data_IF_823763682658
#
_entry.id   IF_823763682658
#
_cell.length_a   1.000
_cell.length_b   1.000
_cell.length_c   1.000
_cell.angle_alpha   90.00
_cell.angle_beta   90.00
_cell.angle_gamma   90.00
#
_symmetry.space_group_name_H-M   'P 1'
#
loop_
_entity.id
_entity.type
_entity.pdbx_description
1 polymer ?
#
# COMPACT_ATOMS: atom_id res chain seq x y z
N UNK A 1 -3.99 -15.73 15.64
CA UNK A 1 -4.06 -15.72 14.21
C UNK A 1 -3.34 -14.63 12.97
N UNK A 2 -2.23 -15.93 13.37
CA UNK A 2 -1.21 -15.23 11.93
C UNK A 2 -1.98 -14.57 10.93
N UNK A 3 -2.40 -13.46 10.80
CA UNK A 3 -2.51 -12.99 9.03
C UNK A 3 -1.64 -13.45 8.15
N UNK A 4 -1.58 -14.43 7.68
CA UNK A 4 -0.76 -14.32 6.01
C UNK A 4 -0.32 -12.59 6.07
N UNK A 5 1.30 -12.49 5.67
CA UNK A 5 1.29 -11.02 5.05
C UNK A 5 0.87 -11.01 3.61
N UNK A 6 0.35 -11.97 2.86
CA UNK A 6 0.20 -12.06 1.83
C UNK A 6 -1.28 -11.79 1.60
N UNK A 7 -2.22 -12.34 2.69
CA UNK A 7 -3.76 -12.42 2.67
C UNK A 7 -3.59 -10.48 3.17
N UNK A 8 -2.48 -10.07 4.02
CA UNK A 8 -2.54 -8.59 4.34
C UNK A 8 -2.57 -7.81 2.73
N UNK A 9 -1.41 -8.42 2.23
CA UNK A 9 -1.15 -7.31 0.64
C UNK A 9 -2.05 -7.36 -0.43
N UNK A 10 -3.10 -8.30 -0.13
CA UNK A 10 -3.95 -8.41 -1.63
C UNK A 10 -5.24 -8.00 -0.54
N UNK A 11 -5.36 -7.67 0.58
CA UNK A 11 -7.03 -7.33 1.20
C UNK A 11 -7.08 -6.20 1.63
N UNK A 12 -5.66 -5.64 1.73
CA UNK A 12 -5.96 -4.22 2.12
C UNK A 12 -6.23 -3.54 1.32
N UNK A 13 -5.69 -3.18 0.20
CA UNK A 13 -5.47 -2.69 -1.07
C UNK A 13 -7.22 -2.76 -1.14
N UNK A 14 -7.85 -3.94 -1.39
CA UNK A 14 -9.50 -3.66 -1.89
C UNK A 14 -10.04 -3.23 -0.54
N UNK A 15 -9.65 -3.95 0.46
CA UNK A 15 -10.51 -2.35 1.65
C UNK A 15 -10.16 -1.12 1.50
N UNK A 16 -9.55 -0.65 0.80
CA UNK A 16 -8.79 1.02 1.14
C UNK A 16 -9.57 1.57 -0.30
N UNK A 17 -9.68 0.61 -0.90
CA UNK A 17 -10.39 1.04 -2.02
C UNK A 17 -11.75 1.28 -1.59
N UNK A 18 -12.82 0.46 -1.13
CA UNK A 18 -13.84 0.57 -0.63
C UNK A 18 -14.32 2.06 0.66
N UNK A 19 -13.40 1.95 1.35
CA UNK A 19 -13.67 2.37 2.33
C UNK A 19 -12.78 4.17 2.19
N UNK A 20 -11.99 4.10 1.48
CA UNK A 20 -11.53 6.08 1.21
C UNK A 20 -11.81 6.18 -0.22
N UNK A 21 -11.67 7.38 -0.41
CA UNK A 21 -11.49 7.66 -1.87
C UNK A 21 -9.97 7.84 -2.34
N UNK A 22 -10.15 7.51 -3.56
CA UNK A 22 -8.70 8.11 -4.21
C UNK A 22 -7.60 8.37 -3.47
N UNK A 23 -8.16 10.20 -3.66
CA UNK A 23 -7.07 11.31 -3.33
C UNK A 23 -7.92 12.17 -1.94
N UNK A 24 -7.11 12.40 -0.61
CA UNK A 24 -7.48 13.14 0.04
C UNK A 24 -8.43 14.36 0.25
N UNK A 25 -7.74 15.18 -1.07
CA UNK A 25 -8.36 16.43 -1.26
C UNK A 25 -8.65 16.95 -2.95
N UNK A 26 -9.35 17.87 -3.59
CA UNK A 26 -8.69 18.27 -4.55
C UNK A 26 -7.42 19.21 -5.41
N UNK A 27 -6.32 19.28 -3.99
CA UNK A 27 -5.49 20.09 -3.86
C UNK A 27 -3.85 18.90 -3.53
N UNK A 28 -4.81 17.42 -3.26
CA UNK A 28 -3.59 16.68 -2.77
C UNK A 28 -2.58 16.39 -4.03
N UNK A 29 -1.20 16.06 -3.75
CA UNK A 29 -0.89 15.59 -4.78
C UNK A 29 -0.98 13.78 -5.61
N UNK A 30 -1.34 13.49 -6.45
CA UNK A 30 -1.55 12.68 -7.38
C UNK A 30 -0.57 12.24 -7.47
N UNK A 31 0.36 11.58 -7.37
CA UNK A 31 1.27 11.08 -7.15
C UNK A 31 1.27 9.15 -6.87
N UNK A 32 0.27 9.42 -5.81
CA UNK A 32 -0.31 8.77 -4.76
C UNK A 32 -1.32 8.48 -4.39
N UNK A 33 -2.15 6.92 -4.50
CA UNK A 33 -3.29 7.21 -3.83
C UNK A 33 -3.79 6.90 -2.71
N UNK A 34 -4.39 7.33 -1.73
CA UNK A 34 -4.54 6.99 -0.40
C UNK A 34 -5.10 5.43 -0.22
N UNK A 35 -5.35 4.47 -1.13
CA UNK A 35 -5.07 3.32 -1.25
C UNK A 35 -3.43 3.11 -1.18
N UNK A 36 -2.96 3.25 -1.80
CA UNK A 36 -1.69 2.80 -2.11
C UNK A 36 -0.84 3.29 -1.08
N UNK A 37 -0.99 4.95 -0.58
CA UNK A 37 -0.96 4.88 1.07
C UNK A 37 -1.04 4.55 2.06
N UNK A 38 -2.15 3.38 2.29
CA UNK A 38 -2.75 3.46 3.06
C UNK A 38 -2.00 1.71 3.13
N UNK A 39 -2.07 0.95 1.84
CA UNK A 39 -1.53 -0.12 1.97
C UNK A 39 0.48 -0.61 2.42
N UNK A 40 0.96 0.99 2.04
CA UNK A 40 2.63 1.26 2.22
C UNK A 40 2.18 0.84 4.19
N UNK A 41 1.01 1.69 4.67
CA UNK A 41 1.09 1.87 6.53
C UNK A 41 0.90 0.68 6.96
N UNK A 42 -0.32 -0.30 6.08
CA UNK A 42 -0.57 -1.48 6.41
C UNK A 42 0.76 -2.92 6.69
N UNK A 43 1.40 -2.80 5.84
CA UNK A 43 2.69 -3.24 5.42
C UNK A 43 4.11 -2.71 6.65
N UNK A 44 4.06 -1.57 6.45
CA UNK A 44 4.99 -1.16 7.92
C UNK A 44 4.69 -1.40 9.03
N UNK A 45 3.09 -1.18 9.37
CA UNK A 45 2.33 -1.84 10.63
C UNK A 45 2.37 -3.51 11.25
N UNK A 46 2.34 -4.02 9.99
CA UNK A 46 2.26 -5.69 10.04
C UNK A 46 3.69 -6.18 10.59
N UNK A 47 5.05 -5.58 9.39
CA UNK A 47 6.12 -5.87 9.94
C UNK A 47 6.84 -5.18 10.94
N UNK A 48 5.70 -4.38 11.79
CA UNK A 48 6.88 -3.46 12.58
C UNK A 48 8.11 -2.85 12.35
N UNK A 49 8.08 -2.27 11.21
CA UNK A 49 9.45 -1.62 10.72
C UNK A 49 9.25 -0.53 10.03
N UNK A 50 10.05 0.05 9.98
CA UNK A 50 10.03 1.72 9.24
C UNK A 50 9.36 1.79 7.65
N UNK A 51 9.49 3.13 6.94
CA UNK A 51 9.14 3.41 5.88
C UNK A 51 10.63 2.78 4.88
N UNK A 52 11.40 2.47 5.24
CA UNK A 52 12.72 1.93 4.30
C UNK A 52 13.04 0.37 4.51
N UNK A 53 12.74 -0.15 5.59
CA UNK A 53 11.98 -1.85 5.43
C UNK A 53 11.10 -1.99 4.82
N UNK A 54 10.00 -1.35 4.66
CA UNK A 54 8.64 -1.06 4.12
C UNK A 54 8.82 -1.06 2.76
N UNK A 55 9.76 -0.21 2.48
CA UNK A 55 9.99 -0.37 1.08
C UNK A 55 10.70 -1.38 0.33
N UNK A 56 11.49 -1.76 1.02
CA UNK A 56 12.62 -2.83 0.83
C UNK A 56 12.14 -4.31 0.49
N UNK A 57 10.77 -4.44 1.62
CA UNK A 57 9.96 -5.30 1.45
C UNK A 57 9.43 -5.13 -0.03
N UNK A 58 8.71 -4.05 -0.03
CA UNK A 58 7.83 -4.03 -0.98
C UNK A 58 7.97 -4.30 -2.60
N UNK A 59 9.51 -3.69 -2.48
CA UNK A 59 10.38 -3.95 -3.46
C UNK A 59 10.23 -5.86 -4.08
N UNK A 60 10.89 -6.54 -2.86
CA UNK A 60 11.45 -7.72 -2.78
C UNK A 60 9.81 -8.37 -3.73
N UNK A 61 8.38 -7.99 -3.57
CA UNK A 61 7.45 -8.52 -4.31
C UNK A 61 6.92 -7.36 -5.29
N UNK A 62 7.55 -6.41 -5.76
CA UNK A 62 6.97 -5.90 -7.19
C UNK A 62 8.16 -6.20 -8.48
N UNK A 63 7.30 -7.65 -8.67
CA UNK A 63 7.81 -7.96 -10.20
C UNK A 63 6.50 -6.40 -10.73
N UNK A 64 6.85 -5.65 -10.95
CA UNK A 64 5.81 -4.99 -11.94
C UNK A 64 6.20 -3.88 -12.31
N UNK A 65 6.47 -3.96 -13.73
CA UNK A 65 7.17 -2.90 -14.80
C UNK A 65 5.78 -1.24 -14.66
N UNK A 66 5.91 -0.25 -14.33
CA UNK A 66 4.88 0.76 -14.48
C UNK A 66 4.89 1.00 -16.62
N UNK A 67 3.83 0.65 -16.39
CA UNK A 67 3.90 1.01 -18.06
C UNK A 67 2.72 2.52 -18.10
N UNK A 68 3.15 3.65 -17.69
CA UNK A 68 2.16 4.75 -18.09
C UNK A 68 1.64 5.03 -18.65
N UNK A 69 0.50 5.03 -19.77
CA UNK A 69 -0.35 5.39 -20.66
C UNK A 69 -1.11 6.70 -20.37
#
# INVERSE_FOLDING_TARGET
MTKSLLAVTQEGPRLAHEALPADSSKFSRKDYTRHQLFAVLAVKTFLETDYRGGVAFLGDFASYEPTWG
#
